data_IF_633221819698
#
_entry.id   IF_633221819698
#
_cell.length_a   1.000
_cell.length_b   1.000
_cell.length_c   1.000
_cell.angle_alpha   90.00
_cell.angle_beta   90.00
_cell.angle_gamma   90.00
#
_symmetry.space_group_name_H-M   'P 1'
#
loop_
_entity.id
_entity.type
_entity.pdbx_description
1 polymer ?
#
# COMPACT_ATOMS: atom_id res chain seq x y z
N UNK A 1 33.27 -16.65 32.29
CA UNK A 1 32.16 -16.47 32.02
C UNK A 1 31.42 -16.12 32.73
N UNK A 2 30.36 -15.18 33.08
CA UNK A 2 29.27 -15.30 33.81
C UNK A 2 28.60 -16.21 33.62
N UNK A 3 27.13 -16.96 34.76
CA UNK A 3 26.31 -18.09 34.31
C UNK A 3 25.58 -17.12 33.30
N UNK A 4 24.51 -15.94 33.00
CA UNK A 4 23.98 -15.25 32.13
C UNK A 4 24.50 -15.31 30.71
N UNK A 5 25.95 -15.32 30.54
CA UNK A 5 26.22 -15.79 29.29
C UNK A 5 26.56 -17.17 29.04
N UNK A 6 26.80 -17.94 29.92
CA UNK A 6 26.80 -19.29 29.49
C UNK A 6 25.72 -19.94 29.21
N UNK A 7 24.45 -19.58 29.44
CA UNK A 7 23.13 -20.11 29.19
C UNK A 7 22.67 -19.53 27.90
N UNK A 8 23.03 -17.93 27.91
CA UNK A 8 22.64 -17.48 26.17
C UNK A 8 23.46 -18.20 25.29
N UNK A 9 25.49 -18.31 25.32
CA UNK A 9 25.70 -19.14 24.88
C UNK A 9 25.22 -20.85 24.28
N UNK A 10 24.89 -21.36 25.47
CA UNK A 10 24.03 -22.95 25.51
C UNK A 10 22.68 -22.92 24.70
N UNK A 11 21.47 -21.86 24.59
CA UNK A 11 20.58 -21.90 23.68
C UNK A 11 21.12 -21.13 22.34
N UNK A 12 21.69 -20.29 21.54
CA UNK A 12 22.42 -20.14 20.36
C UNK A 12 23.14 -21.43 20.03
N UNK A 13 23.59 -22.29 20.85
CA UNK A 13 24.33 -23.43 20.30
C UNK A 13 23.41 -24.23 20.04
N UNK A 14 21.97 -24.29 20.63
CA UNK A 14 20.76 -25.39 20.50
C UNK A 14 20.49 -24.84 19.18
N UNK A 15 19.41 -23.30 19.09
CA UNK A 15 19.66 -22.63 17.88
C UNK A 15 20.34 -22.70 16.73
N UNK A 16 21.76 -22.98 16.84
CA UNK A 16 22.49 -23.04 15.53
C UNK A 16 22.53 -24.66 15.07
N UNK A 17 21.38 -25.27 15.98
CA UNK A 17 21.58 -26.93 16.01
C UNK A 17 20.33 -27.12 15.21
N UNK A 18 19.32 -26.56 14.93
CA UNK A 18 17.61 -26.21 14.68
C UNK A 18 17.64 -26.08 13.21
N UNK A 19 18.30 -26.28 12.16
CA UNK A 19 18.61 -26.07 10.92
C UNK A 19 16.65 -25.46 10.14
N UNK A 20 15.84 -26.32 10.45
CA UNK A 20 14.44 -26.32 10.23
C UNK A 20 13.74 -25.41 10.88
N UNK A 21 14.22 -24.87 12.11
CA UNK A 21 13.85 -23.97 13.32
C UNK A 21 14.31 -22.26 12.47
N UNK A 22 15.45 -22.37 11.91
CA UNK A 22 16.31 -21.12 11.81
C UNK A 22 15.59 -21.47 9.92
N UNK A 23 15.51 -22.05 9.36
CA UNK A 23 14.71 -22.40 7.91
C UNK A 23 13.63 -21.10 8.27
N UNK A 24 12.92 -21.54 9.18
CA UNK A 24 11.42 -21.33 9.10
C UNK A 24 11.35 -19.78 9.43
N UNK A 25 12.25 -19.63 10.16
CA UNK A 25 12.18 -17.96 11.58
C UNK A 25 13.05 -17.10 9.94
N UNK A 26 13.78 -17.01 8.80
CA UNK A 26 14.60 -16.39 8.59
C UNK A 26 14.11 -16.94 6.89
N UNK A 27 14.13 -18.32 6.36
CA UNK A 27 13.86 -18.35 4.86
C UNK A 27 12.67 -18.33 4.40
N UNK A 28 11.68 -18.90 4.84
CA UNK A 28 9.98 -18.98 4.75
C UNK A 28 9.76 -17.49 4.72
N UNK A 29 10.35 -16.37 5.53
CA UNK A 29 9.57 -14.94 5.03
C UNK A 29 10.23 -13.96 4.41
N UNK A 30 11.42 -14.76 3.66
CA UNK A 30 12.23 -13.97 2.90
C UNK A 30 11.48 -14.67 1.86
N UNK A 31 11.27 -15.60 1.51
CA UNK A 31 9.97 -15.92 -0.15
C UNK A 31 8.70 -15.56 0.05
N UNK A 32 8.15 -15.50 1.77
CA UNK A 32 7.31 -14.63 1.54
C UNK A 32 7.10 -13.19 1.19
N UNK A 33 7.70 -12.53 1.31
CA UNK A 33 8.09 -11.11 0.90
C UNK A 33 8.25 -11.31 -0.23
N UNK A 34 9.06 -11.92 -1.17
CA UNK A 34 9.68 -11.99 -2.73
C UNK A 34 8.06 -11.83 -3.25
N UNK A 35 7.65 -13.35 -3.11
CA UNK A 35 6.18 -14.01 -3.80
C UNK A 35 5.11 -12.61 -3.58
N UNK A 36 4.91 -12.10 -2.13
CA UNK A 36 3.40 -11.33 -1.91
C UNK A 36 3.91 -9.77 -2.65
N UNK A 37 5.41 -9.36 -2.38
CA UNK A 37 5.28 -8.16 -2.73
C UNK A 37 5.33 -8.62 -4.75
N UNK A 38 5.62 -9.09 -4.72
CA UNK A 38 5.68 -9.11 -6.35
C UNK A 38 4.12 -9.52 -7.17
N UNK A 39 3.93 -10.84 -6.57
CA UNK A 39 2.15 -11.16 -6.62
C UNK A 39 0.57 -10.26 -6.74
N UNK A 40 1.19 -9.03 -5.43
CA UNK A 40 0.52 -8.13 -5.45
C UNK A 40 0.94 -6.81 -5.55
N UNK A 41 2.16 -7.00 -6.79
CA UNK A 41 2.02 -5.98 -7.53
C UNK A 41 1.27 -5.42 -8.34
N UNK A 42 0.30 -6.29 -9.27
CA UNK A 42 -0.41 -6.02 -9.87
C UNK A 42 -1.62 -5.96 -9.51
N UNK A 43 -2.17 -6.45 -8.42
CA UNK A 43 -3.29 -6.05 -7.99
C UNK A 43 -3.14 -4.76 -7.17
N UNK A 44 -2.44 -4.24 -6.67
CA UNK A 44 -2.17 -3.22 -6.28
C UNK A 44 -2.43 -2.09 -7.71
N UNK A 45 -1.87 -2.50 -8.92
CA UNK A 45 -2.35 -1.56 -9.97
C UNK A 45 -3.27 -1.50 -11.05
N UNK A 46 -4.28 -3.18 -10.49
CA UNK A 46 -5.29 -3.42 -11.05
C UNK A 46 -6.53 -3.77 -10.91
N UNK A 47 -7.17 -2.63 -10.34
CA UNK A 47 -8.46 -2.70 -9.08
C UNK A 47 -9.13 -2.06 -10.92
N UNK A 48 -9.03 -2.63 -11.62
CA UNK A 48 -9.26 -1.93 -13.08
C UNK A 48 -10.09 -2.49 -14.46
N UNK A 49 -11.05 -3.35 -13.71
CA UNK A 49 -12.37 -4.03 -14.66
C UNK A 49 -13.52 -2.74 -15.39
N UNK A 50 -13.58 -1.93 -13.84
CA UNK A 50 -14.42 -0.55 -14.33
C UNK A 50 -13.06 0.60 -13.38
N UNK A 51 -13.14 1.21 -14.19
CA UNK A 51 -11.50 1.87 -13.93
C UNK A 51 -12.21 3.62 -13.05
N UNK A 52 -13.48 3.81 -13.40
CA UNK A 52 -14.09 4.81 -12.92
C UNK A 52 -15.65 5.49 -13.40
N UNK A 53 -15.98 5.66 -12.91
CA UNK A 53 -17.38 6.32 -12.73
C UNK A 53 -17.27 7.69 -13.25
N UNK A 54 -17.55 8.50 -14.20
CA UNK A 54 -17.83 9.76 -14.85
C UNK A 54 -18.94 10.59 -14.84
N UNK A 55 -18.73 11.53 -14.21
CA UNK A 55 -19.65 12.45 -14.30
C UNK A 55 -19.57 13.29 -14.86
N UNK A 56 -20.42 13.24 -16.63
CA UNK A 56 -20.08 14.52 -17.68
C UNK A 56 -21.24 15.57 -17.47
N UNK A 57 -20.65 17.03 -17.53
CA UNK A 57 -21.39 18.07 -17.61
C UNK A 57 -21.13 18.67 -18.67
N UNK A 58 -21.69 19.14 -19.29
CA UNK A 58 -22.20 20.00 -20.74
C UNK A 58 -22.57 20.86 -20.15
N UNK A 59 -21.77 22.74 -20.14
CA UNK A 59 -22.45 23.32 -19.99
C UNK A 59 -22.80 24.35 -21.68
N UNK A 60 -22.03 23.68 -22.66
CA UNK A 60 -21.67 24.62 -24.18
C UNK A 60 -23.15 23.78 -24.95
N UNK A 61 -23.38 22.68 -24.70
CA UNK A 61 -24.87 22.11 -25.80
C UNK A 61 -24.47 21.84 -27.20
N UNK A 62 -23.61 22.29 -27.51
CA UNK A 62 -23.50 22.39 -29.04
C UNK A 62 -23.61 21.04 -29.47
N UNK A 63 -23.07 20.40 -30.80
CA UNK A 63 -23.56 19.09 -31.48
C UNK A 63 -21.72 18.82 -31.10
N UNK A 64 -20.93 19.69 -31.20
CA UNK A 64 -19.39 19.36 -31.14
C UNK A 64 -18.84 18.49 -29.35
N UNK A 65 -19.84 19.23 -28.83
CA UNK A 65 -19.55 19.04 -27.33
C UNK A 65 -20.53 17.54 -27.01
N UNK A 66 -21.42 17.37 -27.70
CA UNK A 66 -21.99 15.81 -27.91
C UNK A 66 -21.17 15.18 -29.19
N UNK A 67 -20.76 15.18 -29.82
CA UNK A 67 -19.85 14.28 -30.30
C UNK A 67 -18.75 13.75 -29.68
N UNK A 68 -18.07 14.64 -28.34
CA UNK A 68 -17.14 14.34 -27.24
C UNK A 68 -17.62 12.99 -26.18
N UNK A 69 -18.64 13.67 -25.78
CA UNK A 69 -19.85 12.60 -25.15
C UNK A 69 -19.53 11.54 -25.35
N UNK A 70 -19.61 11.16 -26.91
CA UNK A 70 -19.87 9.92 -27.90
C UNK A 70 -18.89 9.06 -27.83
N UNK A 71 -17.80 10.25 -28.53
CA UNK A 71 -16.26 9.34 -27.84
C UNK A 71 -15.87 8.83 -26.75
N UNK A 72 -16.00 9.39 -25.84
CA UNK A 72 -15.70 9.21 -24.08
C UNK A 72 -16.25 8.18 -23.59
N UNK A 73 -18.28 8.16 -24.37
CA UNK A 73 -19.01 6.93 -23.86
C UNK A 73 -18.58 5.40 -24.64
N UNK A 74 -17.74 5.29 -25.78
CA UNK A 74 -17.38 4.30 -26.61
C UNK A 74 -16.16 3.83 -25.72
N UNK A 75 -15.34 4.45 -24.22
CA UNK A 75 -14.37 3.60 -23.70
C UNK A 75 -15.30 2.93 -22.92
N UNK A 76 -15.10 1.68 -22.82
CA UNK A 76 -15.81 0.77 -22.33
C UNK A 76 -14.82 0.44 -20.90
N UNK A 77 -14.04 0.87 -20.44
CA UNK A 77 -13.13 1.54 -19.00
C UNK A 77 -13.13 2.57 -18.43
N UNK A 78 -14.25 3.17 -18.73
CA UNK A 78 -15.21 4.37 -18.20
C UNK A 78 -16.49 4.60 -17.78
N UNK A 79 -17.15 4.47 -16.94
CA UNK A 79 -18.88 5.00 -16.74
C UNK A 79 -19.72 6.25 -17.33
N UNK A 80 -19.66 6.46 -18.14
CA UNK A 80 -19.58 7.67 -18.35
C UNK A 80 -21.52 7.88 -17.72
N UNK A 81 -21.53 8.41 -16.75
CA UNK A 81 -23.00 9.26 -16.38
C UNK A 81 -23.09 10.72 -16.58
N UNK A 82 -24.26 11.08 -17.43
CA UNK A 82 -25.11 12.45 -18.02
C UNK A 82 -25.64 13.07 -16.89
N UNK A 83 -25.19 14.35 -15.90
CA UNK A 83 -26.34 15.24 -15.72
C UNK A 83 -26.15 16.57 -15.51
N UNK A 84 -26.92 17.35 -15.37
CA UNK A 84 -26.95 18.69 -15.26
C UNK A 84 -26.07 19.23 -13.87
N UNK A 85 -25.27 19.76 -14.01
CA UNK A 85 -23.91 20.30 -12.98
C UNK A 85 -24.74 20.11 -11.58
N UNK A 86 -24.52 19.43 -10.86
CA UNK A 86 -25.20 19.69 -9.36
C UNK A 86 -24.77 20.82 -8.05
N UNK A 87 -25.33 21.18 -7.50
CA UNK A 87 -25.22 22.48 -6.83
C UNK A 87 -23.60 22.56 -6.06
N UNK A 88 -23.69 21.64 -5.26
CA UNK A 88 -21.95 21.38 -4.57
C UNK A 88 -22.12 19.94 -5.74
N UNK A 89 -20.86 20.46 -6.51
CA UNK A 89 -20.05 19.31 -7.22
C UNK A 89 -18.90 19.28 -6.30
N UNK A 90 -18.30 19.42 -5.62
CA UNK A 90 -17.55 18.72 -4.33
C UNK A 90 -17.83 17.95 -3.55
N UNK A 91 -19.23 18.15 -3.38
CA UNK A 91 -19.97 17.01 -2.41
C UNK A 91 -20.26 15.43 -3.57
N UNK A 92 -20.88 15.77 -4.59
CA UNK A 92 -20.92 14.93 -5.12
C UNK A 92 -19.99 13.94 -5.49
N UNK A 93 -19.13 14.26 -5.74
CA UNK A 93 -17.57 13.47 -5.57
C UNK A 93 -16.93 13.12 -4.73
N UNK A 94 -17.16 13.80 -3.34
CA UNK A 94 -17.49 13.13 -1.94
C UNK A 94 -17.94 11.88 -1.61
N UNK A 95 -19.09 11.81 -2.21
CA UNK A 95 -20.13 10.50 -1.61
C UNK A 95 -19.78 9.42 -2.46
N UNK A 96 -19.00 9.18 -2.95
CA UNK A 96 -18.07 8.54 -3.83
C UNK A 96 -18.80 7.30 -4.74
N UNK A 97 -19.99 8.61 -5.35
CA UNK A 97 -20.52 8.10 -6.78
C UNK A 97 -19.67 7.86 -7.98
N UNK A 98 -18.94 9.21 -8.22
CA UNK A 98 -18.26 9.33 -9.36
C UNK A 98 -17.03 9.52 -8.85
N UNK A 99 -15.23 8.91 -9.66
CA UNK A 99 -14.37 9.38 -9.64
C UNK A 99 -13.99 10.72 -10.37
N UNK A 100 -14.70 10.90 -11.01
CA UNK A 100 -14.24 12.41 -11.94
C UNK A 100 -15.45 12.86 -12.27
N UNK A 101 -15.49 14.64 -12.16
CA UNK A 101 -16.55 15.18 -12.89
C UNK A 101 -15.53 15.76 -14.20
N UNK A 102 -16.08 15.62 -15.49
CA UNK A 102 -15.48 16.31 -16.51
C UNK A 102 -16.78 17.78 -17.24
N UNK A 103 -16.00 18.86 -17.19
CA UNK A 103 -17.14 20.09 -17.22
C UNK A 103 -16.61 20.31 -18.39
N UNK A 104 -17.72 20.51 -19.50
CA UNK A 104 -17.56 21.15 -21.16
C UNK A 104 -17.69 22.31 -20.98
N UNK A 105 -16.85 23.29 -20.62
CA UNK A 105 -17.44 24.82 -20.52
C UNK A 105 -18.19 25.69 -21.78
N UNK A 106 -18.64 26.54 -21.70
CA UNK A 106 -19.28 27.24 -22.48
C UNK A 106 -18.23 28.29 -23.49
N UNK A 107 -18.42 28.04 -25.11
CA UNK A 107 -17.37 28.59 -25.95
C UNK A 107 -16.57 27.34 -26.68
N UNK A 108 -16.85 25.90 -25.92
CA UNK A 108 -15.60 24.59 -26.71
C UNK A 108 -16.34 24.18 -27.89
N UNK A 109 -17.39 24.70 -28.58
CA UNK A 109 -17.73 24.11 -30.07
C UNK A 109 -17.33 25.52 -30.83
N UNK A 110 -17.01 26.89 -30.21
CA UNK A 110 -16.69 27.91 -31.03
C UNK A 110 -15.20 27.97 -31.36
N UNK A 111 -14.39 27.71 -30.24
CA UNK A 111 -13.00 27.23 -29.92
C UNK A 111 -12.32 26.29 -31.15
N UNK A 112 -13.16 25.07 -31.48
CA UNK A 112 -12.76 24.62 -32.99
C UNK A 112 -13.00 24.98 -33.92
N UNK A 113 -13.71 26.46 -34.17
CA UNK A 113 -14.02 26.77 -35.63
C UNK A 113 -13.15 28.40 -35.85
N UNK A 114 -12.30 27.86 -35.60
CA UNK A 114 -10.48 28.78 -36.22
C UNK A 114 -9.22 28.40 -36.09
N UNK A 115 -8.78 29.11 -36.60
CA UNK A 115 -7.16 28.42 -36.61
C UNK A 115 -6.40 28.24 -34.86
N UNK A 116 -5.76 27.68 -34.47
CA UNK A 116 -5.63 27.04 -33.41
C UNK A 116 -4.66 28.32 -32.44
N UNK A 117 -5.80 28.85 -31.38
CA UNK A 117 -4.99 30.08 -30.74
C UNK A 117 -4.17 29.46 -29.52
N UNK A 118 -2.95 29.71 -29.21
CA UNK A 118 -2.00 29.37 -28.58
C UNK A 118 -2.15 29.81 -26.91
N UNK A 119 -2.62 30.40 -26.87
CA UNK A 119 -3.33 31.50 -25.91
C UNK A 119 -5.37 31.21 -25.38
N UNK A 120 -5.27 29.99 -26.09
CA UNK A 120 -7.18 29.70 -25.43
C UNK A 120 -7.16 29.56 -24.41
N UNK A 121 -8.13 29.80 -23.48
CA UNK A 121 -8.30 29.29 -22.00
C UNK A 121 -8.98 27.67 -22.22
N UNK A 122 -8.63 27.13 -21.12
CA UNK A 122 -9.00 25.94 -21.03
C UNK A 122 -10.21 26.06 -20.71
N UNK A 123 -11.26 24.61 -21.99
CA UNK A 123 -12.40 25.01 -22.60
C UNK A 123 -13.07 23.66 -21.90
N UNK A 124 -12.59 22.46 -21.50
CA UNK A 124 -12.45 21.04 -21.01
C UNK A 124 -12.15 20.93 -19.49
N UNK A 125 -12.59 21.40 -18.42
CA UNK A 125 -12.41 21.05 -16.56
C UNK A 125 -12.11 19.80 -16.49
N UNK A 126 -10.99 18.91 -15.99
CA UNK A 126 -11.68 18.02 -15.10
C UNK A 126 -11.37 17.32 -13.60
N UNK A 127 -12.34 17.56 -12.79
CA UNK A 127 -12.36 17.78 -11.24
C UNK A 127 -12.10 16.31 -11.15
N UNK A 128 -10.81 16.05 -10.58
CA UNK A 128 -10.94 14.53 -10.05
C UNK A 128 -11.60 14.34 -8.59
N UNK A 129 -12.09 13.71 -8.34
CA UNK A 129 -12.74 13.07 -7.29
C UNK A 129 -11.49 13.05 -6.11
N UNK A 130 -11.31 13.19 -4.56
CA UNK A 130 -10.77 14.09 -3.67
C UNK A 130 -9.16 12.93 -3.80
N UNK A 131 -9.63 11.61 -4.09
CA UNK A 131 -9.51 10.50 -3.05
C UNK A 131 -9.51 9.49 -4.29
N UNK A 132 -9.30 9.90 -6.57
CA UNK A 132 -9.05 8.91 -7.04
C UNK A 132 -7.22 8.21 -7.21
N UNK A 133 -6.85 7.73 -7.98
CA UNK A 133 -5.80 6.92 -8.09
C UNK A 133 -4.74 7.73 -9.50
N UNK A 134 -3.56 7.87 -9.54
CA UNK A 134 -3.05 8.84 -10.56
C UNK A 134 -2.72 8.02 -11.61
N UNK A 135 -2.81 6.75 -11.87
CA UNK A 135 -2.95 5.62 -12.96
C UNK A 135 -3.94 6.34 -13.70
N UNK A 136 -5.42 6.14 -13.42
CA UNK A 136 -6.58 6.03 -13.66
C UNK A 136 -6.85 7.78 -14.18
N UNK A 137 -5.92 8.83 -13.00
CA UNK A 137 -6.10 10.06 -13.29
C UNK A 137 -5.16 10.31 -14.82
N UNK A 138 -4.04 9.42 -14.86
CA UNK A 138 -3.37 9.46 -16.42
C UNK A 138 -4.20 9.04 -17.47
N UNK A 139 -4.90 8.03 -16.89
CA UNK A 139 -5.32 7.00 -18.19
C UNK A 139 -6.63 8.44 -18.96
N UNK A 140 -7.63 8.74 -17.74
CA UNK A 140 -8.69 10.19 -18.03
C UNK A 140 -8.58 11.00 -19.08
N UNK A 141 -7.02 11.72 -18.73
CA UNK A 141 -6.32 12.79 -19.13
C UNK A 141 -5.95 12.34 -20.63
N UNK A 142 -5.42 11.16 -20.51
CA UNK A 142 -4.73 10.58 -22.00
C UNK A 142 -6.45 10.40 -22.71
N UNK A 143 -7.16 9.77 -22.31
CA UNK A 143 -9.02 9.45 -23.00
C UNK A 143 -9.47 10.96 -23.17
N UNK A 144 -9.19 11.82 -22.45
CA UNK A 144 -9.69 12.92 -23.24
C UNK A 144 -8.70 13.99 -24.25
N UNK A 145 -7.68 13.84 -24.29
CA UNK A 145 -6.33 14.34 -24.94
C UNK A 145 -6.56 13.48 -26.48
N UNK A 146 -7.30 12.68 -26.45
CA UNK A 146 -7.79 11.55 -27.34
C UNK A 146 -8.58 12.14 -28.42
N UNK A 147 -10.06 12.13 -27.51
CA UNK A 147 -11.25 12.39 -27.56
C UNK A 147 -11.30 14.09 -28.13
N UNK A 148 -10.81 14.50 -27.67
CA UNK A 148 -10.37 16.59 -28.40
C UNK A 148 -9.41 16.50 -29.05
N UNK A 149 -8.28 15.26 -29.54
CA UNK A 149 -7.60 15.62 -30.14
C UNK A 149 -8.22 15.10 -31.74
N UNK A 150 -8.95 13.77 -31.24
CA UNK A 150 -9.32 13.66 -32.66
C UNK A 150 -10.76 14.90 -33.06
N UNK A 151 -11.15 15.51 -32.42
CA UNK A 151 -12.07 16.61 -33.31
C UNK A 151 -11.39 17.85 -33.85
N UNK A 152 -10.17 17.86 -32.85
CA UNK A 152 -9.05 19.12 -33.30
C UNK A 152 -8.61 18.39 -34.70
N UNK A 153 -8.32 17.44 -35.35
CA UNK A 153 -8.00 16.83 -36.45
C UNK A 153 -9.06 16.91 -37.12
N UNK A 154 -10.11 16.41 -37.03
CA UNK A 154 -11.73 16.65 -37.78
C UNK A 154 -11.51 17.38 -38.64
N UNK A 155 -11.42 18.70 -37.40
CA UNK A 155 -11.54 20.08 -38.17
C UNK A 155 -10.64 20.78 -38.78
N UNK A 156 -9.10 20.22 -38.40
CA UNK A 156 -7.90 20.61 -39.67
C UNK A 156 -8.31 19.83 -40.86
N UNK A 157 -8.65 19.06 -41.56
CA UNK A 157 -8.98 18.25 -42.35
C UNK A 157 -9.83 19.28 -43.21
N UNK A 158 -10.57 20.02 -42.72
CA UNK A 158 -11.82 20.85 -43.41
C UNK A 158 -10.97 22.34 -44.02
N UNK A 159 -9.97 22.67 -43.45
CA UNK A 159 -9.21 23.87 -43.68
C UNK A 159 -7.37 23.45 -44.14
N UNK A 160 -7.40 22.10 -44.56
CA UNK A 160 -6.42 21.59 -45.46
C UNK A 160 -7.02 21.62 -46.97
N UNK A 161 -6.20 22.83 -47.64
CA UNK A 161 -6.25 22.53 -49.17
C UNK A 161 -6.65 21.05 -49.63
N UNK A 162 -7.13 20.67 -50.40
CA UNK A 162 -7.28 19.61 -51.22
C UNK A 162 -6.08 19.27 -52.34
N UNK A 163 -5.52 20.58 -52.99
CA UNK A 163 -4.72 20.53 -53.22
C UNK A 163 -3.80 22.05 -53.36
N UNK A 164 -2.76 21.87 -53.46
CA UNK A 164 -1.39 22.76 -53.49
C UNK A 164 -1.47 23.34 -54.77
N UNK A 165 -1.92 24.31 -55.98
CA UNK A 165 -1.54 24.35 -57.44
C UNK A 165 -0.24 24.44 -57.85
N UNK A 166 0.81 25.05 -56.38
CA UNK A 166 2.27 24.74 -57.01
C UNK A 166 3.33 23.18 -56.12
N UNK A 167 2.66 23.00 -55.63
CA UNK A 167 3.17 21.03 -55.02
C UNK A 167 3.93 21.72 -54.56
N UNK A 168 4.06 22.50 -53.38
CA UNK A 168 4.98 22.66 -51.87
C UNK A 168 4.66 22.02 -51.25
N UNK A 169 5.46 20.92 -49.85
CA UNK A 169 4.68 20.62 -48.78
C UNK A 169 4.26 21.43 -47.73
N UNK A 170 2.99 21.13 -47.59
CA UNK A 170 2.12 21.66 -46.40
C UNK A 170 2.84 21.11 -45.22
N UNK A 171 3.44 22.10 -44.64
CA UNK A 171 3.52 22.14 -43.13
C UNK A 171 2.65 21.67 -42.03
N UNK A 172 2.54 20.59 -41.67
CA UNK A 172 1.13 20.12 -40.51
C UNK A 172 0.92 21.09 -39.42
N UNK A 173 0.06 21.57 -39.58
CA UNK A 173 0.12 22.52 -38.73
C UNK A 173 0.21 22.21 -37.50
N UNK A 174 0.94 23.00 -36.29
CA UNK A 174 1.35 22.56 -35.12
C UNK A 174 0.36 21.94 -34.07
N UNK A 175 0.22 20.92 -34.06
CA UNK A 175 -0.72 20.25 -32.50
C UNK A 175 -0.79 20.62 -31.66
N UNK A 176 -0.74 21.87 -31.05
CA UNK A 176 -0.50 21.72 -29.54
C UNK A 176 -1.40 21.14 -28.67
N UNK A 177 -1.56 19.72 -28.19
CA UNK A 177 -2.35 19.55 -27.18
C UNK A 177 -3.26 20.76 -26.58
N UNK A 178 -4.70 20.30 -26.66
CA UNK A 178 -6.03 21.44 -26.05
C UNK A 178 -5.67 21.43 -24.23
N UNK A 179 -5.50 22.31 -23.95
CA UNK A 179 -5.38 22.79 -22.38
C UNK A 179 -6.45 22.27 -21.84
N UNK A 180 -6.17 21.41 -21.16
CA UNK A 180 -7.22 20.64 -20.50
C UNK A 180 -6.93 21.33 -18.93
N UNK A 181 -8.12 21.54 -17.88
CA UNK A 181 -8.29 22.49 -16.62
C UNK A 181 -8.27 21.31 -15.39
N UNK A 182 -7.18 20.57 -15.06
CA UNK A 182 -7.08 19.72 -14.15
C UNK A 182 -7.33 20.45 -12.75
N UNK A 183 -8.48 20.48 -12.09
CA UNK A 183 -9.21 20.65 -11.15
C UNK A 183 -8.82 19.66 -10.00
N UNK A 184 -9.09 19.65 -8.28
CA UNK A 184 -8.72 18.54 -7.65
C UNK A 184 -9.62 19.19 -6.46
N UNK A 185 -10.88 17.67 -6.24
CA UNK A 185 -11.51 18.12 -5.26
C UNK A 185 -11.38 18.41 -3.83
N UNK A 186 -9.58 17.88 -3.41
CA UNK A 186 -9.48 17.90 -2.40
C UNK A 186 -7.56 18.26 -2.92
N UNK A 187 -6.79 18.41 -1.44
CA UNK A 187 -5.13 19.33 -1.87
C UNK A 187 -4.28 17.48 -2.49
N UNK A 188 -4.02 17.46 -3.72
CA UNK A 188 -3.42 16.37 -4.31
C UNK A 188 -2.08 16.70 -3.48
N UNK A 189 -1.91 15.00 -2.77
CA UNK A 189 -0.70 14.50 -1.99
C UNK A 189 0.22 14.84 -3.28
N UNK A 190 1.66 14.23 -2.85
CA UNK A 190 2.89 14.28 -4.26
C UNK A 190 2.88 13.09 -4.72
N UNK A 191 3.38 12.63 -5.95
CA UNK A 191 3.61 11.62 -6.63
C UNK A 191 4.19 10.85 -5.51
N UNK A 192 4.02 9.54 -4.65
CA UNK A 192 4.62 8.79 -3.95
C UNK A 192 3.76 8.47 -3.14
N UNK A 193 2.50 9.26 -2.49
CA UNK A 193 1.76 8.65 -1.27
C UNK A 193 0.91 8.05 -1.28
N UNK A 194 0.66 6.94 -2.20
CA UNK A 194 0.62 5.98 -1.87
C UNK A 194 0.84 4.54 -1.55
N UNK A 195 0.56 3.72 -0.53
CA UNK A 195 1.24 3.01 0.15
C UNK A 195 1.56 1.56 -1.36
N UNK A 196 2.53 1.31 -1.19
CA UNK A 196 3.42 0.42 -2.88
C UNK A 196 2.63 -0.89 -2.22
N UNK A 197 2.86 -1.88 -2.53
CA UNK A 197 2.50 -3.59 -2.00
C UNK A 197 3.52 -3.83 -1.44
N UNK A 198 5.06 -3.38 -1.57
CA UNK A 198 5.80 -3.60 -0.57
C UNK A 198 5.89 -3.06 0.58
N UNK A 199 5.45 -1.59 0.92
CA UNK A 199 5.52 -0.69 1.91
C UNK A 199 4.26 -1.80 3.03
N UNK A 200 3.35 -2.00 2.02
CA UNK A 200 2.37 -3.32 2.94
C UNK A 200 3.17 -4.82 3.18
N UNK A 201 3.32 -5.23 1.91
CA UNK A 201 3.88 -6.52 2.48
C UNK A 201 5.28 -6.80 3.83
N UNK A 202 5.95 -5.94 3.19
CA UNK A 202 7.28 -6.59 4.20
C UNK A 202 7.15 -6.17 5.72
N UNK A 203 6.29 -5.34 5.63
CA UNK A 203 5.83 -4.87 8.00
C UNK A 203 4.91 -6.18 8.09
N UNK A 204 4.53 -6.31 7.05
CA UNK A 204 3.07 -7.53 7.39
C UNK A 204 4.12 -8.98 7.89
N UNK A 205 4.24 -9.57 6.65
CA UNK A 205 5.75 -10.74 6.61
C UNK A 205 6.38 -10.63 7.73
N UNK A 206 6.88 -9.66 8.26
CA UNK A 206 8.31 -9.50 8.95
C UNK A 206 7.15 -10.00 10.60
N UNK A 207 5.85 -8.93 10.59
CA UNK A 207 5.47 -8.92 12.01
C UNK A 207 4.60 -10.64 12.13
N UNK A 208 4.34 -11.46 10.94
CA UNK A 208 4.29 -12.81 10.94
C UNK A 208 5.98 -13.63 11.72
N UNK A 209 6.32 -13.31 11.13
CA UNK A 209 7.86 -13.73 11.19
C UNK A 209 8.33 -13.91 12.58
N UNK A 210 8.07 -12.63 13.15
CA UNK A 210 8.09 -12.43 14.54
C UNK A 210 7.83 -13.43 15.35
N UNK A 211 6.34 -13.72 15.33
CA UNK A 211 6.08 -14.81 16.16
C UNK A 211 5.93 -16.11 15.90
N UNK A 212 6.71 -16.42 14.84
CA UNK A 212 7.53 -18.10 14.43
C UNK A 212 8.36 -18.65 15.41
N UNK A 213 9.14 -17.21 16.16
CA UNK A 213 9.92 -17.79 17.40
C UNK A 213 9.04 -18.45 18.19
N UNK A 214 8.39 -18.75 18.68
CA UNK A 214 7.68 -19.34 19.27
C UNK A 214 7.60 -20.83 19.15
N UNK A 215 7.83 -21.54 18.17
CA UNK A 215 7.97 -23.06 17.69
C UNK A 215 9.19 -23.67 18.67
N UNK A 216 10.49 -22.96 18.21
CA UNK A 216 11.86 -23.09 18.85
C UNK A 216 11.66 -22.80 20.03
N UNK A 217 10.82 -21.72 20.20
CA UNK A 217 10.79 -21.56 22.06
C UNK A 217 10.35 -22.42 22.97
N UNK A 218 9.26 -22.88 22.20
CA UNK A 218 8.46 -23.59 23.11
C UNK A 218 8.77 -24.94 23.23
N UNK A 219 9.83 -24.99 22.01
CA UNK A 219 10.10 -26.90 21.75
C UNK A 219 11.31 -26.93 22.58
N UNK A 220 12.30 -26.14 23.16
CA UNK A 220 13.59 -26.29 23.69
C UNK A 220 12.82 -26.30 25.13
N UNK A 221 11.87 -25.57 26.01
CA UNK A 221 11.02 -25.88 27.01
C UNK A 221 10.43 -27.23 27.28
N UNK A 222 10.09 -28.03 26.14
CA UNK A 222 9.43 -29.15 26.34
C UNK A 222 10.79 -30.06 26.52
N UNK A 223 11.52 -30.27 25.37
CA UNK A 223 12.52 -30.90 25.46
C UNK A 223 13.54 -30.93 26.65
N UNK A 224 13.59 -29.90 27.61
CA UNK A 224 14.07 -29.70 28.86
C UNK A 224 13.52 -30.24 29.87
N UNK A 225 12.35 -29.99 29.59
CA UNK A 225 11.11 -30.98 30.75
C UNK A 225 11.94 -32.37 30.86
N UNK A 226 11.19 -32.87 28.83
CA UNK A 226 11.06 -34.16 29.05
C UNK A 226 13.06 -35.23 29.12
N UNK A 227 13.72 -34.44 28.74
CA UNK A 227 15.17 -35.01 29.22
C UNK A 227 15.52 -34.37 30.74
N UNK A 228 14.86 -34.45 31.31
CA UNK A 228 15.33 -33.96 33.05
C UNK A 228 16.12 -32.53 32.88
N UNK A 229 16.45 -32.15 32.33
CA UNK A 229 17.48 -30.53 32.23
C UNK A 229 17.10 -29.86 32.76
N UNK A 230 15.58 -29.49 32.99
CA UNK A 230 14.99 -28.41 33.95
C UNK A 230 15.28 -28.68 35.43
N UNK A 231 15.40 -30.34 35.79
CA UNK A 231 15.46 -30.68 37.41
C UNK A 231 16.99 -30.54 37.63
N UNK A 232 18.07 -30.71 36.62
CA UNK A 232 19.63 -30.67 36.53
C UNK A 232 20.14 -28.98 36.75
N UNK A 233 19.42 -28.41 36.09
CA UNK A 233 19.25 -26.90 36.44
C UNK A 233 19.06 -26.16 37.86
N UNK A 234 17.98 -26.82 37.99
CA UNK A 234 17.55 -26.39 39.29
C UNK A 234 18.69 -27.02 40.85
N UNK A 235 19.45 -27.49 40.68
CA UNK A 235 20.46 -28.14 41.51
C UNK A 235 21.81 -27.39 41.06
N UNK A 236 22.06 -26.23 39.91
CA UNK A 236 23.23 -25.82 40.19
C UNK A 236 22.76 -24.05 40.65
N UNK A 237 24.14 -23.67 41.41
CA UNK A 237 24.05 -22.06 41.81
C UNK A 237 23.66 -21.53 40.83
N UNK A 238 22.89 -21.02 40.11
CA UNK A 238 22.33 -20.03 39.04
C UNK A 238 20.67 -19.70 39.34
N UNK A 239 20.28 -18.26 39.80
CA UNK A 239 19.39 -18.37 40.13
C UNK A 239 18.55 -18.30 38.81
N UNK A 240 16.79 -19.00 39.41
CA UNK A 240 16.06 -18.98 38.54
C UNK A 240 15.72 -17.69 37.37
N UNK A 241 15.96 -16.62 38.07
CA UNK A 241 15.71 -15.38 36.68
C UNK A 241 16.32 -15.38 35.73
N UNK A 242 18.08 -15.58 36.46
CA UNK A 242 19.01 -15.83 35.02
C UNK A 242 18.98 -16.74 34.44
N UNK A 243 18.39 -17.86 34.95
CA UNK A 243 17.91 -19.04 33.83
C UNK A 243 17.11 -19.09 33.20
N UNK A 244 16.31 -17.85 33.11
CA UNK A 244 14.90 -17.39 32.16
C UNK A 244 15.56 -16.48 31.29
N UNK A 245 16.07 -15.59 31.77
CA UNK A 245 16.67 -14.40 31.06
C UNK A 245 17.89 -14.80 29.86
N UNK A 246 18.49 -15.63 30.74
CA UNK A 246 19.45 -16.68 29.66
C UNK A 246 18.80 -17.47 28.29
N UNK A 247 17.68 -17.16 28.55
CA UNK A 247 16.69 -18.30 27.68
C UNK A 247 15.89 -17.03 26.56
N UNK A 248 15.36 -16.16 27.66
CA UNK A 248 15.00 -15.01 26.77
C UNK A 248 15.22 -14.39 25.56
N UNK A 249 16.96 -13.71 25.96
CA UNK A 249 17.42 -13.16 25.29
C UNK A 249 17.98 -13.41 24.48
N UNK A 250 18.82 -14.93 23.76
CA UNK A 250 19.02 -15.23 22.63
C UNK A 250 17.93 -15.62 21.20
N UNK A 251 16.50 -15.30 21.89
CA UNK A 251 15.49 -15.12 21.42
C UNK A 251 14.86 -14.09 20.76
N UNK A 252 14.81 -13.60 21.73
CA UNK A 252 14.69 -11.41 21.69
C UNK A 252 15.56 -11.11 20.55
N UNK A 253 16.93 -11.53 20.72
CA UNK A 253 18.10 -11.12 19.91
C UNK A 253 18.15 -11.70 18.45
N UNK A 254 17.50 -12.60 18.24
CA UNK A 254 17.21 -13.37 16.80
C UNK A 254 16.00 -12.54 16.45
N UNK A 255 14.88 -12.17 16.83
CA UNK A 255 13.71 -11.31 16.58
C UNK A 255 14.35 -10.14 15.54
N UNK A 256 15.16 -9.20 16.64
CA UNK A 256 15.74 -8.21 15.91
C UNK A 256 16.70 -8.23 15.21
N UNK A 257 17.43 -9.41 14.86
CA UNK A 257 18.23 -9.64 13.64
C UNK A 257 17.07 -9.93 12.68
N UNK A 258 16.25 -10.67 12.66
CA UNK A 258 14.66 -11.00 11.84
C UNK A 258 14.46 -9.41 11.26
N UNK A 259 13.93 -8.71 12.25
CA UNK A 259 13.76 -6.98 11.41
C UNK A 259 14.88 -6.46 10.60
N UNK A 260 16.31 -6.66 11.24
CA UNK A 260 16.68 -5.87 10.27
C UNK A 260 16.93 -6.72 9.15
N UNK A 261 16.78 -7.94 8.86
CA UNK A 261 17.57 -8.56 8.19
C UNK A 261 16.31 -8.29 6.77
N UNK A 262 14.90 -8.57 7.22
CA UNK A 262 13.83 -8.58 6.72
C UNK A 262 14.08 -7.12 5.97
N UNK A 263 13.65 -5.61 6.65
CA UNK A 263 13.90 -4.82 6.35
C UNK A 263 14.83 -3.96 5.12
N UNK A 264 15.70 -4.99 5.70
CA UNK A 264 17.28 -4.72 4.28
C UNK A 264 16.77 -5.91 3.26
N UNK A 265 15.77 -6.71 3.14
CA UNK A 265 15.48 -7.61 1.82
C UNK A 265 14.54 -6.42 1.31
N UNK A 266 13.65 -5.89 1.87
CA UNK A 266 12.79 -5.14 1.51
C UNK A 266 13.38 -3.83 0.99
N UNK A 267 14.30 -3.23 1.33
CA UNK A 267 14.90 -1.80 0.84
C UNK A 267 15.96 -2.65 -0.50
N UNK A 268 16.70 -3.22 -0.66
CA UNK A 268 17.87 -4.49 -1.08
C UNK A 268 17.43 -5.08 -2.18
N UNK A 269 16.92 -6.27 -1.58
CA UNK A 269 16.69 -7.49 -2.26
C UNK A 269 15.45 -7.33 -3.50
N UNK A 270 13.88 -6.67 -2.72
CA UNK A 270 12.96 -6.86 -3.44
C UNK A 270 13.25 -6.03 -4.81
N UNK A 271 13.64 -4.53 -4.56
CA UNK A 271 13.98 -3.88 -6.04
C UNK A 271 15.06 -4.94 -7.27
N UNK A 272 15.89 -5.83 -6.78
CA UNK A 272 16.44 -6.45 -7.47
C UNK A 272 15.80 -7.53 -8.61
N UNK A 273 14.11 -7.99 -7.85
CA UNK A 273 13.69 -8.76 -8.26
C UNK A 273 12.82 -7.48 -9.14
N UNK A 274 12.40 -6.25 -9.52
CA UNK A 274 11.63 -5.56 -10.10
C UNK A 274 10.34 -4.61 -9.20
N UNK A 275 10.30 -4.89 -7.70
CA UNK A 275 9.50 -4.55 -6.91
C UNK A 275 10.19 -3.44 -6.47
N UNK A 276 9.32 -2.17 -5.64
CA UNK A 276 9.77 -0.86 -5.76
C UNK A 276 10.27 -1.06 -4.43
N UNK A 277 11.14 -0.35 -3.84
CA UNK A 277 12.01 0.11 -2.62
C UNK A 277 11.20 0.41 -1.38
N UNK A 278 11.39 -0.24 -0.33
CA UNK A 278 11.27 0.03 0.73
C UNK A 278 11.53 1.34 1.33
N UNK A 279 10.85 2.37 1.82
CA UNK A 279 11.47 3.56 1.89
C UNK A 279 10.93 3.71 3.51
N UNK A 280 11.90 3.66 4.40
CA UNK A 280 11.52 3.86 5.68
C UNK A 280 11.86 5.56 6.22
N UNK A 281 11.11 5.97 6.32
CA UNK A 281 10.59 7.28 6.60
C UNK A 281 10.28 8.04 8.08
N UNK A 282 11.16 8.08 8.48
CA UNK A 282 10.87 8.41 10.51
C UNK A 282 12.16 8.08 11.55
N UNK A 283 11.62 7.90 12.65
CA UNK A 283 12.92 7.76 13.71
C UNK A 283 13.44 6.63 13.76
N UNK A 284 14.66 5.68 14.01
CA UNK A 284 15.15 4.54 13.94
C UNK A 284 14.90 4.16 15.48
N UNK A 285 14.86 4.77 16.20
CA UNK A 285 14.61 4.58 17.34
C UNK A 285 13.25 4.22 17.84
N UNK A 286 12.43 5.09 17.23
CA UNK A 286 10.99 4.19 16.97
C UNK A 286 10.75 2.94 16.48
N UNK A 287 11.35 2.58 15.71
CA UNK A 287 11.66 1.49 14.65
C UNK A 287 12.01 0.72 15.77
N UNK A 288 12.69 0.67 16.55
CA UNK A 288 13.54 -0.32 17.76
C UNK A 288 12.61 -0.59 18.82
N UNK A 289 11.78 0.24 19.02
CA UNK A 289 11.13 0.36 20.21
C UNK A 289 9.66 -0.57 20.35
N UNK A 290 9.31 -0.03 18.53
CA UNK A 290 8.46 -1.36 18.14
C UNK A 290 8.60 -2.21 18.01
N UNK A 291 9.70 -2.78 17.20
CA UNK A 291 10.35 -4.26 17.31
C UNK A 291 10.46 -4.95 18.90
N UNK A 292 11.09 -4.05 19.57
CA UNK A 292 11.33 -4.96 20.78
C UNK A 292 9.83 -4.96 21.41
N UNK A 293 9.10 -3.75 21.69
CA UNK A 293 7.32 -4.32 22.00
C UNK A 293 6.85 -5.33 21.46
N UNK A 294 6.94 -5.67 19.90
CA UNK A 294 6.42 -7.01 19.75
C UNK A 294 7.09 -8.19 19.56
N UNK A 295 8.07 -7.87 19.76
CA UNK A 295 9.09 -9.35 20.25
C UNK A 295 8.34 -9.70 21.76
N UNK A 296 8.61 -8.86 22.62
CA UNK A 296 8.10 -9.08 23.53
C UNK A 296 7.23 -9.81 23.89
N UNK A 297 5.83 -9.21 22.85
CA UNK A 297 4.56 -10.31 23.16
C UNK A 297 4.36 -11.49 22.30
N UNK A 298 5.51 -11.20 21.18
CA UNK A 298 5.53 -12.58 20.48
C UNK A 298 6.28 -13.63 21.45
N UNK A 299 7.28 -13.61 22.52
CA UNK A 299 8.05 -14.15 23.21
C UNK A 299 6.83 -14.47 24.67
N UNK A 300 6.01 -13.83 24.71
CA UNK A 300 4.88 -14.09 25.93
C UNK A 300 3.97 -15.17 25.44
N UNK A 301 3.10 -14.68 24.02
CA UNK A 301 2.73 -16.11 23.46
C UNK A 301 3.51 -17.11 24.02
N UNK A 302 4.59 -17.36 23.34
CA UNK A 302 5.74 -18.30 23.27
C UNK A 302 5.46 -18.74 24.62
N UNK A 303 5.99 -18.20 25.92
CA UNK A 303 5.71 -19.07 27.18
C UNK A 303 4.67 -19.45 27.24
N UNK A 304 3.37 -18.84 27.14
CA UNK A 304 1.84 -19.27 27.33
C UNK A 304 1.98 -20.32 26.96
N UNK A 305 2.55 -21.01 25.40
CA UNK A 305 2.36 -22.22 24.68
C UNK A 305 3.65 -22.97 25.13
N UNK A 306 4.60 -22.47 25.38
CA UNK A 306 5.19 -23.50 26.18
C UNK A 306 5.08 -23.64 27.61
N UNK A 307 4.05 -23.26 28.57
CA UNK A 307 4.03 -23.35 29.78
C UNK A 307 3.11 -24.52 29.62
N UNK A 308 1.94 -24.18 28.84
CA UNK A 308 0.39 -25.20 28.54
C UNK A 308 1.04 -26.44 27.35
N UNK A 309 1.85 -26.57 26.65
CA UNK A 309 1.60 -27.75 25.73
C UNK A 309 2.70 -29.08 26.67
N UNK A 310 1.96 -29.98 26.14
CA UNK A 310 3.10 -31.02 27.17
C UNK A 310 3.83 -31.75 25.74
N UNK A 311 3.64 -32.08 24.88
CA UNK A 311 4.12 -32.64 23.62
C UNK A 311 4.62 -31.67 22.36
N UNK A 312 6.16 -31.50 21.60
CA UNK A 312 6.64 -30.77 21.30
C UNK A 312 5.47 -30.38 19.63
N UNK A 313 5.04 -31.75 19.48
CA UNK A 313 3.76 -31.37 18.41
C UNK A 313 2.14 -30.12 19.00
N UNK A 314 2.35 -30.73 20.31
CA UNK A 314 1.30 -29.53 20.43
C UNK A 314 1.74 -28.21 20.32
N UNK A 315 3.17 -28.03 21.02
CA UNK A 315 3.68 -26.64 20.78
C UNK A 315 3.58 -26.31 19.33
N UNK A 316 4.27 -27.15 18.79
CA UNK A 316 4.00 -26.68 17.33
C UNK A 316 3.02 -26.45 16.22
N UNK A 317 1.98 -26.97 16.62
CA UNK A 317 0.64 -26.62 16.21
C UNK A 317 0.24 -25.39 16.63
N UNK A 318 0.07 -25.42 17.94
CA UNK A 318 -0.50 -24.05 18.92
C UNK A 318 0.38 -23.00 18.27
N UNK A 319 1.33 -23.14 18.46
CA UNK A 319 2.02 -21.72 17.57
C UNK A 319 2.19 -21.40 16.37
N UNK A 320 2.37 -22.47 15.57
CA UNK A 320 1.83 -22.61 13.85
C UNK A 320 0.51 -21.84 13.53
N UNK A 321 -0.19 -22.96 14.19
CA UNK A 321 -1.70 -22.77 13.78
C UNK A 321 -2.19 -21.28 14.44
N UNK A 322 -2.02 -20.72 15.75
CA UNK A 322 -1.98 -20.07 16.28
C UNK A 322 -1.58 -18.62 16.07
N UNK A 323 -0.19 -18.76 15.00
CA UNK A 323 0.45 -17.46 14.35
C UNK A 323 -0.51 -17.12 13.21
N UNK A 324 -1.07 -18.33 12.39
CA UNK A 324 -1.85 -18.30 11.24
C UNK A 324 -3.04 -17.81 11.77
N UNK A 325 -3.93 -17.98 12.59
CA UNK A 325 -5.12 -17.37 13.04
C UNK A 325 -4.67 -15.94 13.30
N UNK A 326 -3.96 -15.53 13.77
CA UNK A 326 -4.14 -13.93 14.81
C UNK A 326 -3.16 -13.29 13.65
N UNK A 327 -2.26 -13.86 12.51
CA UNK A 327 -2.44 -13.26 11.29
C UNK A 327 -3.21 -12.58 9.88
N UNK A 328 -4.27 -13.64 10.02
CA UNK A 328 -5.50 -13.78 9.74
C UNK A 328 -6.91 -12.58 9.76
N UNK A 329 -6.58 -12.71 11.45
CA UNK A 329 -7.43 -11.77 12.27
C UNK A 329 -6.41 -10.10 12.23
N UNK A 330 -5.74 -10.07 12.52
CA UNK A 330 -4.80 -9.17 12.22
C UNK A 330 -4.38 -8.31 11.37
N UNK A 331 -4.74 -8.69 9.98
CA UNK A 331 -4.82 -7.47 9.15
C UNK A 331 -3.55 -7.76 8.15
N UNK A 332 -2.69 -8.74 8.77
CA UNK A 332 -1.09 -9.29 7.89
C UNK A 332 -1.93 -10.08 6.77
N UNK A 333 -2.74 -10.90 6.34
CA UNK A 333 -2.55 -11.40 5.45
C UNK A 333 -3.97 -11.13 4.43
N UNK A 334 -5.12 -9.86 5.02
CA UNK A 334 -5.62 -9.28 4.46
C UNK A 334 -5.44 -7.78 4.90
N UNK A 335 -5.49 -6.50 3.63
CA UNK A 335 -5.19 -5.37 4.73
C UNK A 335 -6.50 -4.80 5.20
N UNK A 336 -6.38 -4.50 6.31
CA UNK A 336 -7.15 -3.38 7.79
C UNK A 336 -8.27 -2.29 6.71
N UNK A 337 -7.91 -1.87 5.67
CA UNK A 337 -8.38 -1.04 4.83
C UNK A 337 -9.39 -1.58 3.86
N UNK A 338 -9.21 -2.73 4.07
CA UNK A 338 -10.29 -3.92 2.72
C UNK A 338 -11.49 -4.79 3.59
N UNK A 339 -11.06 -4.97 5.40
CA UNK A 339 -12.22 -5.46 5.73
C UNK A 339 -13.17 -4.28 6.22
N UNK A 340 -14.63 -4.95 6.66
CA UNK A 340 -15.60 -4.56 7.30
C UNK A 340 -15.97 -4.20 8.24
N UNK A 341 -16.11 -3.27 9.15
CA UNK A 341 -15.81 -2.72 10.26
C UNK A 341 -15.91 -3.68 11.57
N UNK A 342 -16.78 -4.58 11.22
CA UNK A 342 -16.47 -5.62 12.65
C UNK A 342 -14.69 -6.36 13.14
N UNK A 343 -14.61 -6.61 10.97
CA UNK A 343 -13.56 -7.70 11.30
C UNK A 343 -12.31 -6.58 11.93
N UNK A 344 -12.61 -5.14 11.37
CA UNK A 344 -11.53 -4.08 11.66
C UNK A 344 -11.38 -4.05 13.66
N UNK A 345 -12.07 -3.92 13.68
CA UNK A 345 -12.12 -4.52 15.26
C UNK A 345 -11.86 -5.79 15.87
N UNK A 346 -11.65 -6.71 15.71
CA UNK A 346 -11.52 -7.84 15.33
C UNK A 346 -10.03 -7.63 15.23
N UNK A 347 -9.38 -7.21 14.60
CA UNK A 347 -8.31 -7.01 14.04
C UNK A 347 -7.59 -6.20 14.98
N UNK A 348 -7.85 -5.52 15.57
CA UNK A 348 -7.24 -4.24 16.42
C UNK A 348 -6.95 -5.59 17.69
N UNK A 349 -7.68 -6.60 18.54
CA UNK A 349 -7.54 -7.05 19.11
C UNK A 349 -6.02 -8.10 19.12
N UNK A 350 -5.75 -8.12 17.54
CA UNK A 350 -4.52 -8.56 17.66
C UNK A 350 -3.06 -8.21 17.49
N UNK A 351 -2.53 -8.68 18.61
CA UNK A 351 -1.07 -8.20 18.87
C UNK A 351 -0.24 -7.97 17.80
N UNK A 352 -0.21 -9.00 16.73
CA UNK A 352 0.30 -8.72 15.55
C UNK A 352 0.38 -7.43 14.77
N UNK A 353 -1.19 -6.78 14.96
CA UNK A 353 -1.65 -5.36 14.18
C UNK A 353 -1.10 -4.66 14.54
N UNK A 354 -0.57 -4.42 16.16
CA UNK A 354 0.29 -3.16 16.56
C UNK A 354 1.42 -2.94 15.87
N UNK A 355 2.35 -3.23 15.40
CA UNK A 355 3.83 -3.04 14.17
C UNK A 355 3.18 -2.28 13.51
N UNK A 356 2.47 -2.88 12.19
CA UNK A 356 2.05 -2.42 10.96
C UNK A 356 0.86 -1.28 11.26
N UNK A 357 0.03 -1.06 12.36
CA UNK A 357 -0.32 0.53 12.77
C UNK A 357 0.55 1.32 13.36
N UNK A 358 1.60 0.81 14.39
CA UNK A 358 2.58 1.86 14.87
C UNK A 358 3.08 2.44 13.79
N UNK A 359 4.06 1.31 12.88
CA UNK A 359 4.80 2.16 11.73
C UNK A 359 4.36 3.07 11.14
N UNK A 360 2.63 3.00 11.26
CA UNK A 360 1.97 4.01 9.83
C UNK A 360 2.11 5.53 10.93
N UNK A 361 1.39 5.48 12.10
CA UNK A 361 1.26 5.92 13.13
C UNK A 361 2.29 7.16 13.25
N UNK A 362 3.84 6.52 13.69
CA UNK A 362 5.15 7.30 14.25
C UNK A 362 5.55 7.70 12.36
N UNK A 363 4.96 7.65 11.46
CA UNK A 363 5.57 8.45 10.31
C UNK A 363 6.41 7.19 9.40
N UNK A 364 6.60 6.62 9.84
CA UNK A 364 8.17 5.28 9.81
C UNK A 364 7.51 4.25 8.43
N UNK A 365 6.69 4.38 8.14
CA UNK A 365 5.80 4.55 6.59
C UNK A 365 4.42 4.77 6.62
N UNK A 366 4.31 5.72 4.84
CA UNK A 366 3.07 6.51 5.00
C UNK A 366 1.81 5.55 5.13
N UNK A 367 1.08 6.36 5.50
CA UNK A 367 -0.25 5.58 6.34
C UNK A 367 -1.29 5.75 4.67
N UNK A 368 -2.19 4.37 4.67
CA UNK A 368 -2.90 4.52 3.51
C UNK A 368 -4.13 6.03 2.75
N UNK A 369 -4.11 6.66 4.38
CA UNK A 369 -4.97 7.71 4.31
C UNK A 369 -4.11 9.39 3.83
N UNK A 370 -3.04 9.29 4.38
CA UNK A 370 -2.07 10.35 4.22
C UNK A 370 -1.86 10.73 2.99
N UNK A 371 -2.21 10.27 1.96
CA UNK A 371 -2.05 11.22 0.67
C UNK A 371 -3.31 11.84 0.21
N UNK A 372 -4.06 12.43 1.54
CA UNK A 372 -5.77 13.06 1.03
C UNK A 372 -5.95 13.90 2.32
N UNK A 373 -5.18 15.04 2.65
CA UNK A 373 -5.11 16.19 3.07
C UNK A 373 -6.08 16.99 2.46
N UNK A 374 -7.32 17.59 3.19
CA UNK A 374 -8.29 18.71 2.74
C UNK A 374 -7.51 19.89 2.45
N UNK A 375 -8.84 19.82 1.53
CA UNK A 375 -8.26 21.37 1.30
C UNK A 375 -9.17 22.33 2.46
N UNK A 376 -8.48 23.37 3.00
CA UNK A 376 -9.55 24.10 4.04
C UNK A 376 -10.88 25.28 3.05
N UNK A 377 -12.03 25.69 3.78
CA UNK A 377 -12.48 25.85 3.45
C UNK A 377 -12.36 27.45 3.12
N UNK A 378 -12.97 27.95 1.63
CA UNK A 378 -12.49 29.34 1.38
C UNK A 378 -13.17 30.46 2.08
N UNK A 379 -13.26 30.47 3.35
CA UNK A 379 -13.86 31.32 4.30
C UNK A 379 -13.21 31.94 4.90
N UNK A 380 -13.06 33.64 5.37
CA UNK A 380 -12.13 34.63 5.55
C UNK A 380 -11.15 34.95 5.00
N UNK A 381 -11.13 35.03 3.54
CA UNK A 381 -10.24 35.68 2.99
C UNK A 381 -10.93 37.06 2.06
N UNK A 382 -12.23 37.76 2.65
CA UNK A 382 -12.45 39.07 2.27
C UNK A 382 -12.67 39.95 3.72
N UNK A 383 -11.52 41.36 3.11
CA UNK A 383 -11.21 42.40 3.88
C UNK A 383 -12.48 43.19 4.39
#
# INVERSE_FOLDING_TARGET
MSPLAATIVKELRLLRRDLHGLALLFILPLVFILIMSLALQDLFASRAGHLADVLLIDRDATPKSKLLQEVLAKNEAFGITRQPAPKDLKQALRDGRFAFAVEIRKGYGSSLEGAPAAKAPPLVGLTVAPDTDKRTEKLMLAALGEATGLQRTQQLIQFLPTEDPFGYPIDPPSIEAPAIDVAYAYVPAKPGDAPSAVQQSVPAWLVFAIFFVSIPFSNTFIRERQLGVQKRLATIDVGPVTQFLGKLIPYFLVNQAQVVLMLAAGVFLVPLFGGQALQLNGSPLALVLLSAAVSLAALGLALLIAVTARTSEQATMASGLGAIVLAALGGIMIPKFVMPAGMQAIADLSPMACMPAGMTNLGIMMPPSAARTMAPRPEAMVA
#
